data_IF_118808403035
#
_entry.id   IF_118808403035
#
_cell.length_a   1.000
_cell.length_b   1.000
_cell.length_c   1.000
_cell.angle_alpha   90.00
_cell.angle_beta   90.00
_cell.angle_gamma   90.00
#
_symmetry.space_group_name_H-M   'P 1'
#
loop_
_entity.id
_entity.type
_entity.pdbx_description
1 polymer ?
#
# COMPACT_ATOMS: atom_id res chain seq x y z
N UNK A 1 3.69 14.51 -13.88
CA UNK A 1 5.06 14.33 -14.30
C UNK A 1 5.82 12.97 -13.26
N UNK A 2 6.59 12.33 -13.94
CA UNK A 2 7.37 10.66 -14.11
C UNK A 2 7.30 10.91 -12.06
N UNK A 3 7.39 11.49 -11.17
CA UNK A 3 7.60 11.72 -9.77
C UNK A 3 6.03 11.34 -9.25
N UNK A 4 5.44 12.08 -9.42
CA UNK A 4 4.16 11.82 -9.04
C UNK A 4 3.28 11.06 -9.39
N UNK A 5 3.80 10.28 -10.49
CA UNK A 5 2.98 8.36 -10.80
C UNK A 5 3.47 7.56 -9.65
N UNK A 6 5.12 7.43 -9.87
CA UNK A 6 6.07 6.90 -8.65
C UNK A 6 5.41 7.40 -7.31
N UNK A 7 5.57 8.26 -6.70
CA UNK A 7 3.97 8.61 -5.36
C UNK A 7 3.25 7.77 -5.32
N UNK A 8 2.16 7.86 -6.56
CA UNK A 8 0.84 6.92 -6.53
C UNK A 8 0.97 5.76 -6.32
N UNK A 9 1.62 4.98 -6.93
CA UNK A 9 2.55 3.72 -7.18
C UNK A 9 2.70 3.26 -5.28
N UNK A 10 3.68 4.32 -4.60
CA UNK A 10 4.01 3.91 -3.86
C UNK A 10 3.36 3.99 -2.36
N UNK A 11 2.36 4.32 -3.17
CA UNK A 11 1.03 4.29 -2.08
C UNK A 11 0.30 3.77 -2.10
N UNK A 12 -0.29 3.25 -3.35
CA UNK A 12 -1.02 1.93 -3.63
C UNK A 12 -0.37 0.52 -3.03
N UNK A 13 1.23 0.31 -2.66
CA UNK A 13 1.78 -0.40 -2.35
C UNK A 13 1.57 -0.40 -0.89
N UNK A 14 1.98 0.56 -0.17
CA UNK A 14 1.52 0.99 1.30
C UNK A 14 0.19 0.56 1.84
N UNK A 15 -0.84 1.13 1.26
CA UNK A 15 -2.32 0.80 1.63
C UNK A 15 -2.46 -0.96 1.24
N UNK A 16 -2.09 -1.31 0.19
CA UNK A 16 -2.61 -2.70 0.06
C UNK A 16 -1.54 -3.89 1.37
N UNK A 17 -0.22 -3.32 1.68
CA UNK A 17 0.97 -3.62 2.71
C UNK A 17 -0.18 -3.59 3.91
N UNK A 18 -0.43 -2.43 4.56
CA UNK A 18 -1.22 -2.53 5.28
C UNK A 18 -2.57 -3.15 5.92
N UNK A 19 -3.35 -3.83 4.41
CA UNK A 19 -4.47 -4.17 4.78
C UNK A 19 -4.10 -5.89 4.74
N UNK A 20 -2.89 -6.24 3.98
CA UNK A 20 -2.50 -7.61 4.26
C UNK A 20 -1.81 -7.77 5.38
N UNK A 21 -1.06 -6.87 5.69
CA UNK A 21 -0.50 -7.41 7.25
C UNK A 21 -0.54 -6.61 8.49
N UNK A 22 -1.69 -5.54 8.38
CA UNK A 22 -1.46 -5.00 9.88
C UNK A 22 -3.56 -5.36 10.00
N UNK A 23 -4.62 -5.73 9.29
CA UNK A 23 -5.86 -5.38 9.40
C UNK A 23 -6.17 -7.04 9.68
N UNK A 24 -5.15 -7.67 10.11
CA UNK A 24 -5.30 -9.10 10.71
C UNK A 24 -5.93 -10.10 10.06
N UNK A 25 -5.67 -9.72 8.58
CA UNK A 25 -5.94 -10.67 7.50
C UNK A 25 -4.77 -11.59 7.45
N UNK A 26 -3.77 -12.21 8.05
CA UNK A 26 -2.69 -13.01 8.46
C UNK A 26 -3.39 -13.77 9.34
N UNK A 27 -4.13 -13.07 10.59
CA UNK A 27 -4.95 -14.26 11.29
C UNK A 27 -6.06 -14.40 10.93
N UNK A 28 -6.79 -14.14 9.85
CA UNK A 28 -8.06 -14.82 9.43
C UNK A 28 -7.64 -15.63 8.66
N UNK A 29 -6.53 -15.86 7.55
CA UNK A 29 -6.24 -16.68 6.84
C UNK A 29 -5.75 -17.46 7.34
N UNK A 30 -5.04 -17.54 9.25
CA UNK A 30 -4.70 -18.79 9.72
C UNK A 30 -5.50 -19.64 10.42
N UNK A 31 -6.98 -18.87 10.27
CA UNK A 31 -8.22 -19.62 10.76
C UNK A 31 -8.81 -20.54 9.19
N UNK A 32 -8.60 -20.36 8.14
CA UNK A 32 -9.46 -20.56 7.33
C UNK A 32 -8.22 -21.37 6.41
N UNK A 33 -6.96 -21.29 6.48
CA UNK A 33 -6.00 -21.91 5.50
C UNK A 33 -5.30 -22.81 6.54
N UNK A 34 -4.58 -23.58 5.89
CA UNK A 34 -3.21 -24.23 6.39
C UNK A 34 -2.24 -23.00 6.56
N UNK A 35 -1.22 -23.47 7.07
CA UNK A 35 0.30 -22.74 7.01
C UNK A 35 0.63 -22.33 5.84
N UNK A 36 0.92 -23.55 5.06
CA UNK A 36 1.65 -23.88 3.89
C UNK A 36 0.74 -22.89 2.88
N UNK A 37 -0.23 -22.34 2.84
CA UNK A 37 -0.71 -21.68 1.98
C UNK A 37 -1.23 -20.60 2.34
N UNK A 38 -1.12 -19.81 3.52
CA UNK A 38 -1.27 -18.30 4.14
C UNK A 38 -0.24 -17.17 3.01
N UNK A 39 1.14 -17.63 2.83
CA UNK A 39 1.86 -16.65 2.59
C UNK A 39 1.69 -16.71 1.11
N UNK A 40 1.51 -17.75 0.54
CA UNK A 40 0.88 -17.73 -1.14
C UNK A 40 -0.47 -16.88 -1.28
N UNK A 41 -1.46 -17.09 -0.60
CA UNK A 41 -2.75 -16.23 -0.39
C UNK A 41 -2.49 -14.98 -0.04
N UNK A 42 -1.93 -14.59 0.48
CA UNK A 42 -1.55 -13.31 1.10
C UNK A 42 -0.66 -12.51 0.06
N UNK A 43 0.62 -13.09 -0.55
CA UNK A 43 0.80 -12.67 -1.39
C UNK A 43 0.09 -12.33 -2.81
N UNK A 44 -0.63 -13.23 -3.40
CA UNK A 44 -1.76 -13.15 -4.47
C UNK A 44 -2.60 -11.54 -3.90
N UNK A 45 -3.19 -11.89 -2.72
CA UNK A 45 -3.95 -10.72 -2.39
C UNK A 45 -3.27 -9.47 -2.20
N UNK A 46 -1.99 -9.34 -1.85
CA UNK A 46 -1.23 -7.86 -2.24
C UNK A 46 -1.06 -7.72 -2.83
N UNK A 47 -0.96 -8.33 -4.33
CA UNK A 47 -0.64 -8.41 -5.45
C UNK A 47 -2.15 -7.21 -6.15
N UNK A 48 -3.20 -8.30 -5.84
CA UNK A 48 -4.04 -8.16 -6.26
C UNK A 48 -4.89 -6.31 -5.59
N UNK A 49 -4.47 -5.99 -4.51
CA UNK A 49 -5.11 -4.76 -3.48
C UNK A 49 -4.32 -4.29 -4.25
N UNK A 50 -2.88 -3.89 -4.32
CA UNK A 50 -1.60 -3.05 -5.00
C UNK A 50 -2.03 -2.85 -6.40
N UNK A 51 -2.75 -3.64 -7.42
CA UNK A 51 -3.26 -3.32 -8.64
C UNK A 51 -4.38 -2.45 -8.08
N UNK A 52 -5.42 -2.41 -7.93
CA UNK A 52 -7.01 -2.15 -7.28
C UNK A 52 -6.59 -0.93 -6.44
N UNK A 53 -5.67 -0.38 -6.18
CA UNK A 53 -5.54 0.87 -5.41
C UNK A 53 -5.15 1.53 -6.17
N UNK A 54 -3.67 1.09 -6.87
CA UNK A 54 -3.50 2.21 -7.97
C UNK A 54 -4.24 2.20 -9.25
N UNK A 55 -5.56 1.13 -9.71
CA UNK A 55 -6.18 1.41 -10.69
C UNK A 55 -7.01 2.83 -9.74
N UNK A 56 -6.96 2.87 -8.28
CA UNK A 56 -8.23 3.99 -7.86
C UNK A 56 -7.87 4.92 -8.02
N UNK A 57 -6.69 5.08 -7.06
CA UNK A 57 -5.31 6.43 -7.27
C UNK A 57 -5.43 7.12 -8.84
N UNK A 58 -4.84 5.94 -10.02
CA UNK A 58 -4.86 6.40 -11.26
C UNK A 58 -6.39 7.56 -11.77
N UNK A 59 -7.38 7.00 -11.31
CA UNK A 59 -8.71 7.46 -11.96
C UNK A 59 -9.11 8.91 -10.77
N UNK A 60 -8.73 8.26 -9.91
CA UNK A 60 -9.07 9.30 -8.49
C UNK A 60 -8.59 10.98 -8.61
N UNK A 61 -7.63 10.61 -8.96
CA UNK A 61 -6.05 11.78 -8.51
C UNK A 61 -6.05 12.61 -9.68
N UNK A 62 -6.15 13.58 -10.35
CA UNK A 62 -6.18 14.38 -11.76
C UNK A 62 -5.03 14.74 -11.85
N UNK A 63 -3.99 14.63 -12.49
CA UNK A 63 -2.99 14.82 -13.44
C UNK A 63 -2.10 15.44 -12.88
N UNK A 64 -2.76 17.34 -12.66
CA UNK A 64 -1.99 17.59 -11.77
C UNK A 64 -2.21 17.85 -10.44
N UNK A 65 -1.31 17.61 -9.17
CA UNK A 65 -1.61 17.16 -8.08
C UNK A 65 -0.88 19.26 -7.55
N UNK A 66 -1.84 19.46 -6.80
CA UNK A 66 -1.28 20.88 -6.10
C UNK A 66 -0.53 20.34 -4.70
N UNK A 67 0.55 21.28 -5.00
CA UNK A 67 1.46 21.59 -3.69
C UNK A 67 1.34 20.43 -2.57
N UNK A 68 -0.19 21.26 -2.18
CA UNK A 68 -0.39 20.35 -0.88
C UNK A 68 -0.79 19.02 -0.32
N UNK A 69 -1.18 18.72 -1.88
CA UNK A 69 -1.59 17.04 -2.26
C UNK A 69 -0.15 16.32 -2.38
N UNK A 70 1.12 16.89 -3.04
CA UNK A 70 2.36 16.23 -3.01
C UNK A 70 2.77 15.82 -1.31
N UNK A 71 2.70 17.09 -0.65
CA UNK A 71 2.99 17.44 0.91
C UNK A 71 2.76 15.97 1.43
N UNK A 72 1.32 15.57 1.17
CA UNK A 72 0.27 14.88 1.70
C UNK A 72 0.47 13.74 1.32
N UNK A 73 1.27 13.22 -0.01
CA UNK A 73 1.64 12.14 -0.51
C UNK A 73 2.88 11.61 0.24
N UNK A 74 3.90 12.24 0.43
CA UNK A 74 5.04 12.13 0.51
C UNK A 74 4.63 11.79 2.32
N UNK A 75 3.80 11.98 3.15
CA UNK A 75 3.75 11.35 4.51
C UNK A 75 3.90 10.02 4.89
N UNK A 76 3.36 9.23 4.19
CA UNK A 76 3.64 8.11 4.32
C UNK A 76 5.24 7.39 4.30
N UNK A 77 5.95 7.75 3.42
CA UNK A 77 7.08 6.92 3.36
C UNK A 77 8.45 7.71 4.34
N UNK A 78 7.78 9.40 4.49
CA UNK A 78 8.26 10.16 5.62
C UNK A 78 8.29 9.23 6.96
N UNK A 79 6.76 9.23 7.30
CA UNK A 79 6.72 8.06 8.48
C UNK A 79 7.51 6.50 8.53
N UNK A 80 6.99 6.55 7.55
CA UNK A 80 8.13 4.99 7.22
C UNK A 80 9.36 4.74 7.57
N UNK A 81 10.51 6.31 7.06
CA UNK A 81 11.68 6.24 7.09
C UNK A 81 11.84 6.79 8.44
N UNK A 82 10.75 7.50 9.06
CA UNK A 82 10.87 7.97 10.69
C UNK A 82 10.93 6.82 11.49
N UNK A 83 10.11 5.76 11.70
CA UNK A 83 9.97 4.34 11.95
C UNK A 83 11.40 4.04 12.21
N UNK A 84 12.09 3.38 11.16
CA UNK A 84 13.21 2.87 10.54
C UNK A 84 14.40 3.93 11.75
N UNK A 85 14.55 5.21 11.88
CA UNK A 85 15.22 6.38 12.53
C UNK A 85 14.83 5.77 14.20
N UNK A 86 14.11 5.79 14.59
CA UNK A 86 14.00 5.66 16.03
C UNK A 86 13.93 4.67 16.58
N UNK A 87 13.64 3.42 16.04
CA UNK A 87 13.93 2.18 15.97
C UNK A 87 15.00 1.67 15.71
#
# INVERSE_FOLDING_TARGET
MIIERILLVLWAVMLAFFCVSWLGTTHILSEMFSVTYIGTIADILFFFLSALFAGILWWSVPKTMSLKMKLAAFLPPALVLLFFIVY
#
